data_IF_949518656940
#
_entry.id   IF_949518656940
#
_cell.length_a   1.000
_cell.length_b   1.000
_cell.length_c   1.000
_cell.angle_alpha   90.00
_cell.angle_beta   90.00
_cell.angle_gamma   90.00
#
_symmetry.space_group_name_H-M   'P 1'
#
loop_
_entity.id
_entity.type
_entity.pdbx_description
1 polymer ?
#
# COMPACT_ATOMS: atom_id res chain seq x y z
N UNK A 1 -16.64 -13.72 -2.52
CA UNK A 1 -16.66 -12.23 -2.94
C UNK A 1 -17.03 -11.28 -2.54
N UNK A 2 -16.09 -10.81 -2.10
CA UNK A 2 -16.54 -9.40 -1.55
C UNK A 2 -17.00 -7.89 -2.38
N UNK A 3 -18.67 -8.51 -2.40
CA UNK A 3 -18.92 -6.97 -3.43
C UNK A 3 -18.54 -5.56 -2.63
N UNK A 4 -18.02 -5.04 -3.37
CA UNK A 4 -18.13 -3.94 -3.01
C UNK A 4 -18.84 -3.23 -2.22
N UNK A 5 -19.11 -2.22 -1.46
CA UNK A 5 -20.13 -1.79 -0.37
C UNK A 5 -21.15 -0.83 -1.57
N UNK A 6 -21.86 -0.62 -1.64
CA UNK A 6 -23.09 -0.05 -2.29
C UNK A 6 -22.22 1.78 -2.39
N UNK A 7 -22.39 1.81 -0.74
CA UNK A 7 -21.30 2.93 -0.61
C UNK A 7 -20.37 3.57 -1.26
N UNK A 8 -19.71 2.15 -1.14
CA UNK A 8 -18.38 2.83 -2.18
C UNK A 8 -18.26 2.89 -3.28
N UNK A 9 -19.36 2.37 -3.93
CA UNK A 9 -19.42 2.79 -4.97
C UNK A 9 -19.94 3.87 -5.66
N UNK A 10 -20.83 4.32 -4.80
CA UNK A 10 -20.98 5.38 -5.16
C UNK A 10 -20.26 7.18 -4.46
N UNK A 11 -18.96 6.91 -3.66
CA UNK A 11 -18.26 7.64 -3.17
C UNK A 11 -16.99 7.47 -4.86
N UNK A 12 -16.75 6.28 -5.00
CA UNK A 12 -16.12 6.15 -6.21
C UNK A 12 -16.81 7.36 -7.56
N UNK A 13 -18.39 6.79 -7.40
CA UNK A 13 -18.74 7.43 -8.73
C UNK A 13 -19.00 8.77 -8.62
N UNK A 14 -18.52 9.76 -7.47
CA UNK A 14 -19.07 10.65 -7.22
C UNK A 14 -17.53 11.43 -7.31
N UNK A 15 -16.16 10.24 -6.59
CA UNK A 15 -14.81 10.92 -6.80
C UNK A 15 -14.44 11.45 -8.84
N UNK A 16 -15.21 10.34 -9.50
CA UNK A 16 -14.85 10.35 -11.21
C UNK A 16 -15.64 11.38 -11.55
N UNK A 17 -17.32 11.35 -11.37
CA UNK A 17 -18.05 12.22 -12.30
C UNK A 17 -17.73 13.48 -11.84
N UNK A 18 -17.87 14.16 -10.56
CA UNK A 18 -17.84 15.35 -9.83
C UNK A 18 -16.61 16.12 -9.75
N UNK A 19 -15.42 15.49 -9.53
CA UNK A 19 -14.04 15.74 -9.30
C UNK A 19 -12.93 15.46 -10.24
N UNK A 20 -13.34 14.43 -11.46
CA UNK A 20 -12.77 14.25 -12.38
C UNK A 20 -11.84 13.68 -11.90
N UNK A 21 -11.76 12.58 -10.76
CA UNK A 21 -10.68 12.21 -10.28
C UNK A 21 -10.66 10.50 -11.45
N UNK A 22 -9.50 9.96 -12.16
CA UNK A 22 -9.48 9.26 -12.64
C UNK A 22 -9.85 7.62 -11.81
N UNK A 23 -9.78 6.43 -12.87
CA UNK A 23 -10.79 5.72 -12.03
C UNK A 23 -9.72 5.01 -10.89
N UNK A 24 -8.41 4.80 -11.27
CA UNK A 24 -7.24 3.94 -10.58
C UNK A 24 -7.02 5.36 -9.05
N UNK A 25 -7.37 6.34 -9.25
CA UNK A 25 -6.87 7.23 -8.32
C UNK A 25 -8.37 7.07 -7.28
N UNK A 26 -9.13 7.23 -7.67
CA UNK A 26 -10.86 6.56 -7.06
C UNK A 26 -10.44 5.72 -6.27
N UNK A 27 -10.53 4.23 -6.84
CA UNK A 27 -10.34 3.31 -6.14
C UNK A 27 -9.65 3.55 -4.93
N UNK A 28 -8.20 4.09 -5.07
CA UNK A 28 -7.26 3.63 -4.02
C UNK A 28 -7.53 4.43 -2.58
N UNK A 29 -8.55 5.44 -3.00
CA UNK A 29 -9.06 7.05 -2.31
C UNK A 29 -10.46 6.35 -1.81
N UNK A 30 -10.78 5.75 -1.88
CA UNK A 30 -12.35 4.83 -1.69
C UNK A 30 -11.89 3.46 -0.88
N UNK A 31 -10.51 2.58 -1.20
CA UNK A 31 -9.76 1.36 -0.23
C UNK A 31 -9.28 2.06 1.06
N UNK A 32 -8.75 3.66 1.12
CA UNK A 32 -8.41 4.07 2.27
C UNK A 32 -9.57 4.76 3.13
N UNK A 33 -10.16 5.03 2.50
CA UNK A 33 -11.93 5.86 3.66
C UNK A 33 -12.68 5.21 3.93
N UNK A 34 -12.82 4.05 3.60
CA UNK A 34 -13.38 2.85 4.26
C UNK A 34 -14.81 3.61 4.59
N UNK A 35 -15.12 3.80 3.64
CA UNK A 35 -17.09 4.21 3.59
C UNK A 35 -16.79 5.92 4.23
N UNK A 36 -15.92 6.41 4.62
CA UNK A 36 -16.11 8.00 4.72
C UNK A 36 -15.55 8.57 3.62
N UNK A 37 -16.90 9.75 3.07
CA UNK A 37 -16.73 10.12 1.58
C UNK A 37 -16.12 10.98 2.22
N UNK A 38 -15.77 11.99 2.67
CA UNK A 38 -14.93 13.43 3.25
C UNK A 38 -13.34 12.80 3.33
N UNK A 39 -13.34 11.73 3.95
CA UNK A 39 -11.55 11.15 4.18
C UNK A 39 -11.53 10.88 2.45
N UNK A 40 -12.66 10.46 1.83
CA UNK A 40 -12.00 10.32 0.63
C UNK A 40 -11.60 11.23 -0.38
N UNK A 41 -12.43 12.29 -0.42
CA UNK A 41 -12.57 13.79 -1.03
C UNK A 41 -11.12 14.12 -0.27
N UNK A 42 -10.65 14.07 0.90
CA UNK A 42 -9.53 14.76 1.56
C UNK A 42 -8.24 14.19 0.74
N UNK A 43 -8.88 12.88 0.45
CA UNK A 43 -7.28 12.12 -0.07
C UNK A 43 -7.19 12.05 -1.59
N UNK A 44 -8.67 12.34 -2.08
CA UNK A 44 -8.15 12.56 -3.08
C UNK A 44 -7.54 14.18 -4.07
N UNK A 45 -7.26 14.87 -3.10
CA UNK A 45 -7.07 16.29 -3.72
C UNK A 45 -5.58 16.91 -2.62
N UNK A 46 -5.66 15.59 -1.67
CA UNK A 46 -4.19 15.53 -0.94
C UNK A 46 -2.80 15.40 -1.73
N UNK A 47 -2.04 16.54 -1.91
CA UNK A 47 -0.59 16.59 -2.26
C UNK A 47 0.28 15.38 -1.50
N UNK A 48 0.21 15.61 -0.43
CA UNK A 48 0.87 15.08 0.32
C UNK A 48 0.87 13.56 0.41
N UNK A 49 -0.35 12.93 0.30
CA UNK A 49 -0.87 11.63 0.64
C UNK A 49 -0.54 11.19 -0.77
N UNK A 50 -0.62 11.76 -1.75
CA UNK A 50 0.24 11.34 -3.12
C UNK A 50 1.60 11.14 -3.14
N UNK A 51 2.14 12.12 -2.54
CA UNK A 51 3.39 11.76 -2.53
C UNK A 51 4.32 10.57 -1.57
N UNK A 52 3.63 10.41 -0.24
CA UNK A 52 3.36 9.11 0.56
C UNK A 52 3.51 8.03 -0.58
N UNK A 53 1.97 7.93 -1.24
CA UNK A 53 1.72 7.04 -2.02
C UNK A 53 2.90 6.31 -3.18
N UNK A 54 3.68 7.41 -4.02
CA UNK A 54 4.54 7.35 -4.44
C UNK A 54 5.36 7.06 -4.36
N UNK A 55 6.00 7.41 -3.12
CA UNK A 55 7.64 6.82 -2.87
C UNK A 55 7.25 5.47 -1.72
N UNK A 56 5.99 5.29 -1.60
CA UNK A 56 5.72 3.42 -1.01
C UNK A 56 5.48 2.75 -2.09
N UNK A 57 5.20 3.16 -3.47
CA UNK A 57 5.27 2.36 -4.74
C UNK A 57 6.56 2.04 -5.23
N UNK A 58 7.26 2.93 -5.23
CA UNK A 58 8.79 3.33 -6.20
C UNK A 58 9.55 2.64 -4.38
N UNK A 59 9.50 2.05 -3.45
CA UNK A 59 10.34 1.18 -3.02
C UNK A 59 9.72 0.00 -2.86
N UNK A 60 8.49 -0.64 -3.13
CA UNK A 60 8.16 -1.76 -3.90
C UNK A 60 8.26 -2.22 -4.96
N UNK A 61 8.78 -1.55 -5.70
CA UNK A 61 9.15 -1.64 -7.19
C UNK A 61 10.64 -2.09 -6.99
N UNK A 62 11.34 -1.49 -6.46
CA UNK A 62 12.92 -1.79 -6.61
C UNK A 62 13.73 -2.19 -5.37
N UNK A 63 12.67 -2.77 -4.34
CA UNK A 63 13.56 -3.36 -3.34
C UNK A 63 13.93 -3.94 -3.68
N UNK A 64 13.69 -5.84 -4.15
CA UNK A 64 14.53 -6.94 -4.55
C UNK A 64 15.78 -6.46 -4.92
N UNK A 65 15.93 -5.39 -5.81
CA UNK A 65 17.23 -5.20 -6.51
C UNK A 65 18.30 -4.33 -5.46
N UNK A 66 17.53 -3.88 -4.38
CA UNK A 66 18.44 -2.78 -3.50
C UNK A 66 19.45 -3.58 -2.65
N UNK A 67 20.65 -3.11 -2.68
CA UNK A 67 21.55 -3.57 -1.45
C UNK A 67 21.52 -3.13 0.37
N UNK A 68 22.28 -3.37 0.50
CA UNK A 68 22.15 -2.85 2.07
C UNK A 68 22.35 -1.42 2.28
N UNK A 69 23.34 -0.69 1.61
CA UNK A 69 23.29 0.77 1.55
C UNK A 69 22.09 1.07 0.94
N UNK A 70 21.18 0.85 0.23
CA UNK A 70 20.17 1.51 -0.69
C UNK A 70 18.95 1.15 0.61
N UNK A 71 18.89 0.12 0.86
CA UNK A 71 17.57 -0.15 2.09
C UNK A 71 17.79 0.42 2.97
N UNK A 72 19.10 1.00 3.74
CA UNK A 72 19.61 1.93 4.81
C UNK A 72 18.75 3.15 4.46
N UNK A 73 19.06 3.26 3.30
CA UNK A 73 18.86 5.22 2.64
C UNK A 73 17.49 4.96 2.96
N UNK A 74 16.70 3.90 2.25
CA UNK A 74 15.23 3.94 2.37
C UNK A 74 14.80 4.20 3.78
N UNK A 75 14.87 2.96 4.68
CA UNK A 75 14.88 3.22 6.15
C UNK A 75 14.75 4.59 6.28
N UNK A 76 15.98 5.72 5.95
CA UNK A 76 16.61 7.08 6.01
C UNK A 76 14.72 7.94 5.86
N UNK A 77 14.95 7.52 4.21
CA UNK A 77 13.64 8.12 3.21
C UNK A 77 12.34 8.22 4.66
N UNK A 78 11.81 6.73 4.92
CA UNK A 78 10.21 6.65 5.70
C UNK A 78 10.85 7.17 6.95
N UNK A 79 11.74 7.74 7.49
CA UNK A 79 11.82 8.64 8.71
C UNK A 79 11.07 10.15 8.04
N UNK A 80 11.19 10.55 7.47
CA UNK A 80 10.35 11.64 6.52
C UNK A 80 8.68 11.69 6.84
N UNK A 81 8.57 10.99 6.68
CA UNK A 81 7.34 10.36 7.31
C UNK A 81 6.61 9.91 8.49
N UNK A 82 7.81 9.93 9.50
CA UNK A 82 7.35 9.35 10.57
C UNK A 82 5.85 9.90 11.34
N UNK A 83 5.48 10.90 10.85
CA UNK A 83 4.14 11.39 11.71
C UNK A 83 3.03 10.33 10.90
N UNK A 84 3.13 10.05 9.64
CA UNK A 84 1.63 9.55 8.80
C UNK A 84 2.74 8.22 8.37
N UNK A 85 3.12 7.54 8.85
CA UNK A 85 3.69 6.12 9.34
C UNK A 85 2.86 5.22 8.51
N UNK A 86 2.08 5.52 9.66
CA UNK A 86 0.80 4.43 8.97
C UNK A 86 -0.17 4.61 7.78
N UNK A 87 -0.54 5.70 7.39
CA UNK A 87 -0.78 6.03 5.76
C UNK A 87 0.11 5.06 4.99
N UNK A 88 1.64 5.31 5.01
CA UNK A 88 2.84 4.76 3.95
C UNK A 88 2.48 3.25 4.54
N UNK A 89 2.10 2.55 5.53
CA UNK A 89 2.27 1.14 5.99
C UNK A 89 1.08 0.58 5.28
N UNK A 90 -0.63 1.31 5.29
CA UNK A 90 -1.59 0.75 4.79
C UNK A 90 -1.28 1.01 3.56
N UNK A 91 -0.36 1.58 2.85
CA UNK A 91 -0.55 1.82 1.14
C UNK A 91 0.03 0.30 1.01
N UNK A 92 1.18 -0.33 1.66
CA UNK A 92 2.27 -1.43 1.53
C UNK A 92 1.09 -2.80 1.86
N UNK A 93 0.41 -2.67 2.85
CA UNK A 93 0.21 -3.57 2.86
C UNK A 93 -1.73 -3.75 1.46
N UNK A 94 -2.12 -2.71 1.39
CA UNK A 94 -3.35 -2.84 0.29
C UNK A 94 -2.06 -3.65 -0.81
N UNK A 95 -1.08 -3.19 -1.14
CA UNK A 95 -0.35 -3.50 -2.23
C UNK A 95 0.11 -4.67 -2.40
N UNK A 96 -0.06 -5.89 -0.80
CA UNK A 96 0.28 -6.51 -0.81
C UNK A 96 -0.94 -7.70 -1.03
N UNK A 97 -1.97 -7.42 -0.26
CA UNK A 97 -3.52 -7.71 -0.49
C UNK A 97 -3.77 -7.91 -1.90
N UNK A 98 -3.84 -6.58 -3.06
CA UNK A 98 -3.66 -6.92 -4.16
C UNK A 98 -2.94 -8.25 -5.07
N UNK A 99 -1.66 -8.00 -4.40
CA UNK A 99 -0.76 -9.19 -4.63
C UNK A 99 -1.20 -10.73 -4.44
N UNK A 100 -1.90 -11.27 -3.45
CA UNK A 100 -2.12 -11.64 -2.31
C UNK A 100 -3.81 -12.48 -3.54
N UNK A 101 -4.86 -11.24 -3.70
CA UNK A 101 -5.76 -11.31 -4.97
C UNK A 101 -5.57 -11.67 -6.01
N UNK A 102 -4.63 -11.38 -6.79
CA UNK A 102 -4.25 -11.46 -8.12
C UNK A 102 -3.55 -12.89 -8.05
N UNK A 103 -2.55 -13.44 -7.04
CA UNK A 103 -2.41 -14.78 -7.44
C UNK A 103 -3.53 -16.10 -7.16
N UNK A 104 -4.09 -15.81 -5.66
CA UNK A 104 -4.80 -16.40 -5.83
C UNK A 104 -6.57 -16.73 -6.89
N UNK A 105 -6.76 -15.74 -7.18
CA UNK A 105 -8.28 -15.34 -8.65
C UNK A 105 -7.80 -15.03 -9.85
N UNK A 106 -6.50 -14.78 -10.10
CA UNK A 106 -6.28 -13.90 -11.23
C UNK A 106 -6.49 -13.25 -12.14
N UNK A 107 -7.52 -12.58 -11.41
CA UNK A 107 -8.14 -11.88 -11.37
C UNK A 107 -7.91 -9.81 -11.35
N UNK A 108 -8.25 -9.49 -12.63
CA UNK A 108 -7.39 -7.48 -12.68
C UNK A 108 -8.63 -7.05 -11.40
N UNK A 109 -9.86 -7.65 -12.04
CA UNK A 109 -11.34 -6.36 -11.51
C UNK A 109 -10.75 -5.64 -9.84
N UNK A 110 -10.59 -7.16 -8.94
CA UNK A 110 -10.44 -7.04 -7.43
C UNK A 110 -9.35 -5.81 -7.32
N UNK A 111 -8.10 -5.55 -7.79
CA UNK A 111 -7.07 -4.58 -7.51
C UNK A 111 -7.02 -3.53 -7.17
N UNK A 112 -7.09 -2.94 -6.41
CA UNK A 112 -6.78 -1.26 -6.06
C UNK A 112 -5.83 -0.21 -7.04
N UNK A 113 -4.50 -1.14 -6.83
CA UNK A 113 -3.49 -0.33 -7.47
C UNK A 113 -4.05 -0.52 -9.27
N UNK A 114 -4.72 -0.43 -9.85
CA UNK A 114 -5.18 -1.01 -10.86
C UNK A 114 -4.31 -0.55 -12.37
N UNK A 115 -3.48 0.74 -11.88
CA UNK A 115 -2.00 1.48 -12.76
C UNK A 115 -0.68 0.70 -12.61
N UNK A 116 -1.18 -0.16 -11.29
CA UNK A 116 0.50 -0.80 -11.13
C UNK A 116 0.06 -2.64 -11.37
N UNK A 117 -0.27 -3.13 -12.27
CA UNK A 117 -0.61 -4.61 -12.53
C UNK A 117 0.40 -5.09 -13.10
N UNK A 118 1.58 -4.24 -13.92
CA UNK A 118 2.48 -5.40 -14.26
C UNK A 118 3.22 -5.54 -13.21
N UNK A 119 3.31 -4.37 -11.90
CA UNK A 119 4.29 -4.99 -10.64
C UNK A 119 3.67 -5.78 -10.08
N UNK A 120 2.54 -5.88 -9.94
CA UNK A 120 1.54 -7.11 -8.95
C UNK A 120 1.62 -8.32 -9.70
N UNK A 121 1.71 -8.43 -11.14
CA UNK A 121 1.46 -9.99 -11.19
C UNK A 121 3.24 -10.48 -10.90
N UNK A 122 4.00 -9.72 -11.50
CA UNK A 122 5.82 -9.63 -11.17
C UNK A 122 5.72 -10.87 -9.91
N UNK A 123 5.34 -9.98 -8.39
CA UNK A 123 5.86 -9.98 -7.16
C UNK A 123 4.59 -11.17 -7.07
N UNK A 124 3.15 -11.33 -7.60
CA UNK A 124 2.55 -12.86 -7.47
C UNK A 124 3.13 -13.89 -8.00
N UNK A 125 4.08 -13.58 -8.78
CA UNK A 125 4.75 -14.73 -9.45
C UNK A 125 6.11 -15.31 -8.85
N UNK A 126 6.91 -14.31 -8.12
CA UNK A 126 7.65 -14.11 -7.40
C UNK A 126 7.35 -14.87 -5.81
N UNK A 127 6.56 -14.34 -5.14
CA UNK A 127 6.08 -14.65 -4.10
C UNK A 127 5.37 -15.94 -3.50
N UNK A 128 5.72 -16.53 -2.93
CA UNK A 128 4.50 -17.81 -2.27
C UNK A 128 3.84 -17.07 -1.77
N UNK A 129 2.54 -18.09 -1.47
CA UNK A 129 1.30 -17.29 -0.13
C UNK A 129 2.09 -17.10 1.06
N UNK A 130 3.31 -18.00 1.64
CA UNK A 130 3.51 -17.87 2.70
C UNK A 130 4.34 -17.40 2.98
N UNK A 131 5.08 -16.35 1.73
CA UNK A 131 5.90 -15.06 1.50
C UNK A 131 5.03 -14.31 2.09
N UNK A 132 3.98 -13.88 1.15
CA UNK A 132 2.94 -12.83 1.22
C UNK A 132 2.06 -12.83 2.31
N UNK A 133 1.71 -13.98 3.29
CA UNK A 133 1.04 -13.76 4.06
C UNK A 133 2.36 -13.08 5.70
N UNK A 134 3.64 -13.51 5.56
CA UNK A 134 4.64 -13.06 6.51
C UNK A 134 4.76 -11.24 6.40
N UNK A 135 4.92 -10.95 5.07
CA UNK A 135 5.16 -9.65 4.69
C UNK A 135 3.81 -9.22 5.16
N UNK A 136 2.54 -9.51 4.93
CA UNK A 136 1.18 -8.85 5.91
C UNK A 136 1.40 -9.07 7.38
N UNK A 137 1.73 -9.93 7.87
CA UNK A 137 1.95 -10.04 9.31
C UNK A 137 3.09 -9.52 9.65
N UNK A 138 4.32 -9.09 9.19
CA UNK A 138 5.16 -8.06 9.45
C UNK A 138 4.91 -6.80 9.37
N UNK A 139 3.94 -6.28 8.31
CA UNK A 139 3.14 -5.08 8.64
C UNK A 139 2.73 -4.62 10.15
N UNK A 140 1.52 -5.57 10.32
CA UNK A 140 1.14 -5.52 11.54
C UNK A 140 1.53 -5.39 12.84
N UNK A 141 3.02 -6.21 13.24
CA UNK A 141 4.16 -6.38 13.79
C UNK A 141 4.33 -4.62 14.18
N UNK A 142 4.74 -4.46 12.46
CA UNK A 142 5.46 -2.92 12.76
C UNK A 142 4.58 -1.83 13.30
N UNK A 143 3.41 -1.72 12.74
CA UNK A 143 2.44 -0.91 13.55
C UNK A 143 2.63 -1.44 14.91
N UNK A 144 2.19 -2.41 15.27
CA UNK A 144 2.35 -2.57 16.75
C UNK A 144 3.63 -2.17 17.64
N UNK A 145 4.53 -2.37 17.05
CA UNK A 145 6.19 -1.67 17.62
C UNK A 145 6.51 -0.71 17.70
N UNK A 146 5.82 0.32 16.55
CA UNK A 146 5.57 1.95 16.68
C UNK A 146 4.91 2.06 17.56
N UNK A 147 3.61 1.72 17.63
CA UNK A 147 3.07 2.42 18.58
C UNK A 147 2.89 2.13 20.32
N UNK A 148 4.15 1.04 20.81
CA UNK A 148 4.85 0.86 21.98
C UNK A 148 5.92 1.43 21.47
N UNK A 149 6.46 2.48 20.55
CA UNK A 149 7.20 3.68 20.90
C UNK A 149 8.94 2.49 20.60
N UNK A 150 9.06 1.25 20.10
CA UNK A 150 10.00 0.95 19.92
C UNK A 150 10.69 1.72 19.01
N UNK A 151 12.24 1.67 18.57
CA UNK A 151 13.14 2.51 17.83
C UNK A 151 12.35 2.21 16.03
N UNK A 152 12.44 3.35 15.78
CA UNK A 152 11.56 3.40 14.60
C UNK A 152 13.08 3.17 13.31
N UNK A 153 13.61 3.26 13.52
CA UNK A 153 14.86 2.77 12.11
C UNK A 153 14.81 1.59 11.99
N UNK A 154 15.07 0.34 13.31
CA UNK A 154 15.33 -0.43 13.55
C UNK A 154 13.56 -1.66 13.24
N UNK A 155 12.60 -0.69 13.54
CA UNK A 155 11.43 -1.40 13.12
C UNK A 155 11.31 -1.46 11.51
N UNK A 156 11.29 -0.13 11.00
CA UNK A 156 11.11 -0.47 9.47
C UNK A 156 12.63 -0.88 8.81
N UNK A 157 13.58 -1.18 9.31
CA UNK A 157 14.53 -2.09 8.81
C UNK A 157 14.01 -3.61 8.84
N UNK A 158 13.55 -4.10 9.85
CA UNK A 158 13.32 -5.46 9.80
C UNK A 158 12.14 -5.48 9.15
N UNK A 159 11.24 -4.63 8.52
CA UNK A 159 10.05 -4.63 7.67
C UNK A 159 10.84 -4.57 6.52
N UNK A 160 11.35 -3.98 6.51
CA UNK A 160 11.83 -4.10 5.23
C UNK A 160 13.01 -4.94 4.74
N UNK A 161 13.46 -5.70 5.48
CA UNK A 161 14.13 -6.86 5.11
C UNK A 161 13.24 -8.00 5.00
N UNK A 162 12.46 -8.20 5.77
CA UNK A 162 10.88 -9.32 5.29
C UNK A 162 10.28 -8.85 4.09
N UNK A 163 9.91 -8.24 3.67
CA UNK A 163 9.19 -7.99 2.24
C UNK A 163 10.95 -7.92 1.58
N UNK A 164 11.80 -8.13 2.06
CA UNK A 164 12.80 -8.62 0.42
C UNK A 164 13.23 -9.52 0.38
N UNK A 165 12.69 -10.34 1.74
CA UNK A 165 13.29 -11.60 1.88
C UNK A 165 12.16 -12.82 1.44
N UNK A 166 11.05 -12.31 1.12
CA UNK A 166 9.63 -12.58 1.03
C UNK A 166 8.77 -12.46 -0.52
#
# INVERSE_FOLDING_TARGET
MKLRNIKDQLVKKYLMEQMEIPDYKADVCVAFAQGNVGKAIMLATSEYFNEIKEEAIHLLKNIDEMDVPELMEAVKKCMTYKMEINDYLDIIAIWYRDVLIYKATKSVDRVVFSDQLRYIKARASKSSYEGIENILDGIEKAKARLKANVNFELVMELLLLTIKEN
#
